data_IF_779304944934
#
_entry.id   IF_779304944934
#
_cell.length_a   1.000
_cell.length_b   1.000
_cell.length_c   1.000
_cell.angle_alpha   90.00
_cell.angle_beta   90.00
_cell.angle_gamma   90.00
#
_symmetry.space_group_name_H-M   'P 1'
#
loop_
_entity.id
_entity.type
_entity.pdbx_description
1 polymer ?
#
# COMPACT_ATOMS: atom_id res chain seq x y z
N UNK A 1 24.03 -1.83 -11.71
CA UNK A 1 22.83 -1.59 -11.82
C UNK A 1 22.18 -2.47 -10.74
N UNK A 2 21.33 -2.19 -9.99
CA UNK A 2 20.95 -2.92 -9.19
C UNK A 2 18.75 -3.04 -10.16
N UNK A 3 18.26 -4.05 -10.35
CA UNK A 3 16.94 -4.10 -10.39
C UNK A 3 16.15 -4.15 -9.40
N UNK A 4 15.46 -3.72 -8.66
CA UNK A 4 13.64 -3.34 -8.34
C UNK A 4 12.69 -4.02 -8.99
N UNK A 5 12.17 -5.13 -7.92
CA UNK A 5 10.80 -5.38 -8.43
C UNK A 5 9.78 -6.03 -7.30
N UNK A 6 8.33 -5.17 -7.76
CA UNK A 6 7.43 -5.12 -6.72
C UNK A 6 6.30 -5.88 -7.02
N UNK A 7 5.74 -6.62 -6.80
CA UNK A 7 4.56 -7.14 -7.09
C UNK A 7 3.45 -7.52 -5.79
N UNK A 8 3.52 -6.83 -4.37
CA UNK A 8 3.05 -7.39 -3.15
C UNK A 8 1.57 -7.15 -3.19
N UNK A 9 1.04 -6.60 -3.90
CA UNK A 9 -0.29 -6.53 -3.64
C UNK A 9 -1.09 -6.13 -5.68
N UNK A 10 -1.45 -5.23 -5.68
CA UNK A 10 -2.40 -5.12 -6.94
C UNK A 10 -1.31 -4.32 -7.73
N UNK A 11 -0.12 -3.45 -7.52
CA UNK A 11 0.45 -3.04 -8.60
C UNK A 11 1.91 -3.89 -8.96
N UNK A 12 2.31 -3.61 -9.94
CA UNK A 12 3.29 -4.74 -10.48
C UNK A 12 4.50 -3.99 -11.49
N UNK A 13 5.60 -3.08 -10.26
CA UNK A 13 6.44 -2.27 -10.50
C UNK A 13 7.77 -2.78 -10.73
N UNK A 14 8.72 -2.25 -11.65
CA UNK A 14 10.25 -2.27 -11.26
C UNK A 14 10.59 -0.90 -11.93
N UNK A 15 12.24 -1.01 -11.11
CA UNK A 15 13.21 0.12 -10.95
C UNK A 15 14.64 -0.08 -11.29
N UNK A 16 15.33 0.65 -12.10
CA UNK A 16 16.54 0.31 -11.91
C UNK A 16 17.19 1.82 -11.25
N UNK A 17 17.96 1.24 -10.44
CA UNK A 17 18.95 2.05 -9.55
C UNK A 17 20.71 2.23 -9.93
N UNK A 18 21.80 3.17 -10.25
CA UNK A 18 22.55 2.74 -10.09
C UNK A 18 23.22 2.51 -8.67
N UNK A 19 24.08 2.00 -8.53
CA UNK A 19 24.64 1.03 -7.34
C UNK A 19 25.36 2.20 -6.96
N UNK A 20 26.31 2.98 -7.34
CA UNK A 20 27.40 3.91 -6.78
C UNK A 20 26.93 5.57 -6.28
N UNK A 21 25.55 5.65 -7.61
CA UNK A 21 25.15 6.85 -7.69
C UNK A 21 23.94 7.14 -6.43
N UNK A 22 23.37 6.25 -6.38
CA UNK A 22 22.02 5.95 -6.22
C UNK A 22 20.74 6.65 -6.92
N UNK A 23 21.29 7.15 -7.96
CA UNK A 23 20.56 7.75 -8.98
C UNK A 23 19.33 6.43 -9.57
N UNK A 24 17.80 6.92 -9.92
CA UNK A 24 16.85 6.33 -10.65
C UNK A 24 17.10 6.27 -11.85
N UNK A 25 17.40 5.47 -12.42
CA UNK A 25 17.97 5.25 -13.92
C UNK A 25 16.51 5.01 -14.72
N UNK A 26 15.59 4.37 -14.13
CA UNK A 26 14.31 3.91 -14.95
C UNK A 26 13.42 3.61 -13.43
N UNK A 27 11.85 3.77 -13.65
CA UNK A 27 10.78 3.35 -13.32
C UNK A 27 9.51 2.98 -14.16
N UNK A 28 8.86 2.08 -13.77
CA UNK A 28 7.57 2.07 -14.11
C UNK A 28 6.93 1.55 -13.32
N UNK A 29 5.82 1.61 -13.51
CA UNK A 29 4.46 0.93 -12.55
C UNK A 29 3.38 0.27 -13.60
N UNK A 30 2.81 -0.38 -13.33
CA UNK A 30 1.68 -0.98 -14.31
C UNK A 30 0.56 -1.17 -12.69
N UNK A 31 -0.91 -0.13 -13.04
CA UNK A 31 -1.28 -0.43 -11.94
C UNK A 31 -2.72 -1.73 -12.11
N UNK A 32 -3.27 -1.65 -10.99
CA UNK A 32 -4.80 -3.01 -11.51
C UNK A 32 -5.80 -1.71 -10.92
N UNK A 33 -6.04 -0.97 -10.30
CA UNK A 33 -7.00 -0.47 -10.26
C UNK A 33 -7.92 -0.26 -10.74
N UNK A 34 -8.26 -0.42 -11.90
CA UNK A 34 -8.84 -0.21 -12.29
C UNK A 34 -10.11 -1.48 -12.80
N UNK A 35 -9.39 -2.32 -12.69
CA UNK A 35 -9.59 -3.76 -13.39
C UNK A 35 -10.41 -4.36 -11.75
N UNK A 36 -9.48 -3.81 -10.63
CA UNK A 36 -10.03 -4.28 -9.22
C UNK A 36 -11.21 -3.59 -8.41
N UNK A 37 -11.54 -2.07 -8.76
CA UNK A 37 -12.55 -0.94 -8.70
C UNK A 37 -14.20 -1.51 -9.00
N UNK A 38 -14.32 -2.62 -9.88
CA UNK A 38 -15.63 -3.14 -10.45
C UNK A 38 -15.97 -4.41 -9.45
N UNK A 39 -15.03 -4.44 -8.52
CA UNK A 39 -15.36 -5.30 -7.55
C UNK A 39 -15.14 -5.12 -5.94
N UNK A 40 -14.72 -3.64 -5.80
CA UNK A 40 -14.65 -2.42 -4.92
C UNK A 40 -13.70 -2.74 -3.69
N UNK A 41 -12.56 -3.41 -4.52
CA UNK A 41 -11.16 -3.90 -3.23
C UNK A 41 -10.71 -5.10 -4.59
N UNK A 42 -9.47 -5.61 -3.77
CA UNK A 42 -8.56 -6.41 -4.76
C UNK A 42 -8.88 -7.54 -4.67
N UNK A 43 -8.61 -8.45 -5.48
CA UNK A 43 -9.32 -9.67 -5.68
C UNK A 43 -7.93 -10.60 -6.43
N UNK A 44 -7.46 -11.54 -5.28
CA UNK A 44 -6.05 -12.14 -5.16
C UNK A 44 -5.78 -12.84 -6.20
N UNK A 45 -6.78 -13.54 -6.69
CA UNK A 45 -6.63 -14.41 -8.32
C UNK A 45 -6.42 -13.30 -9.22
N UNK A 46 -7.42 -12.54 -9.68
CA UNK A 46 -7.10 -11.44 -10.35
C UNK A 46 -5.81 -10.75 -10.28
N UNK A 47 -5.45 -10.40 -8.93
CA UNK A 47 -4.28 -9.93 -8.90
C UNK A 47 -3.00 -10.78 -9.54
N UNK A 48 -2.86 -12.13 -8.93
CA UNK A 48 -1.45 -12.85 -9.85
C UNK A 48 -1.82 -12.80 -11.50
N UNK A 49 -3.39 -13.08 -11.52
CA UNK A 49 -3.56 -13.08 -13.03
C UNK A 49 -2.62 -12.04 -14.01
N UNK A 50 -2.44 -11.07 -13.52
CA UNK A 50 -2.78 -9.48 -13.89
C UNK A 50 -0.88 -9.41 -13.52
N UNK A 51 -0.29 -10.05 -12.58
CA UNK A 51 1.03 -9.52 -12.60
C UNK A 51 1.52 -10.46 -13.45
N UNK A 52 1.48 -11.81 -13.97
CA UNK A 52 1.81 -12.64 -15.29
C UNK A 52 1.93 -11.86 -16.57
N UNK A 53 1.10 -10.54 -16.63
CA UNK A 53 1.21 -10.11 -17.70
C UNK A 53 2.01 -8.75 -17.38
N UNK A 54 1.90 -8.09 -16.38
CA UNK A 54 2.37 -6.99 -16.42
C UNK A 54 4.04 -7.01 -16.25
N UNK A 55 4.66 -8.06 -14.85
CA UNK A 55 5.60 -8.05 -14.80
C UNK A 55 6.78 -8.21 -16.31
N UNK A 56 6.52 -9.35 -17.26
CA UNK A 56 7.19 -9.40 -18.66
C UNK A 56 7.11 -8.30 -19.18
N UNK A 57 6.10 -7.11 -19.48
CA UNK A 57 6.23 -6.34 -20.34
C UNK A 57 6.63 -4.99 -19.60
N UNK A 58 6.86 -5.16 -18.49
CA UNK A 58 7.93 -4.17 -17.84
C UNK A 58 9.41 -4.63 -17.80
N UNK A 59 9.58 -5.99 -17.91
CA UNK A 59 10.87 -5.97 -18.07
C UNK A 59 11.51 -6.03 -19.09
N UNK A 60 10.35 -6.12 -20.68
CA UNK A 60 10.64 -5.88 -21.90
C UNK A 60 11.47 -4.64 -22.16
N UNK A 61 10.67 -3.26 -21.51
CA UNK A 61 11.53 -2.09 -21.19
C UNK A 61 12.56 -2.34 -20.71
N UNK A 62 13.02 -2.87 -19.89
CA UNK A 62 14.62 -3.10 -19.57
C UNK A 62 15.58 -4.02 -19.96
N UNK A 63 15.21 -4.40 -21.28
CA UNK A 63 15.91 -5.52 -22.09
C UNK A 63 17.51 -4.95 -22.57
N UNK A 64 17.55 -4.14 -22.98
CA UNK A 64 18.95 -3.10 -23.01
C UNK A 64 19.78 -3.01 -22.09
N UNK A 65 19.34 -3.10 -20.68
CA UNK A 65 20.00 -2.95 -19.31
C UNK A 65 20.36 -4.33 -18.70
N UNK A 66 20.02 -5.63 -19.43
CA UNK A 66 19.89 -6.13 -18.38
C UNK A 66 21.51 -6.76 -18.28
N UNK A 67 22.33 -6.58 -19.19
CA UNK A 67 23.61 -7.03 -19.00
C UNK A 67 24.37 -6.08 -18.17
N UNK A 68 24.00 -5.03 -17.38
CA UNK A 68 24.50 -4.12 -16.51
C UNK A 68 23.64 -4.07 -15.25
N UNK A 69 23.31 -4.95 -15.16
CA UNK A 69 22.18 -5.44 -13.57
C UNK A 69 23.44 -6.53 -13.05
N UNK A 70 24.04 -5.95 -11.78
CA UNK A 70 24.69 -6.59 -11.09
C UNK A 70 24.00 -7.53 -9.76
N UNK A 71 22.71 -7.19 -9.59
CA UNK A 71 21.94 -7.66 -8.81
C UNK A 71 20.23 -7.53 -8.50
N UNK A 72 19.76 -8.44 -8.39
CA UNK A 72 18.04 -8.20 -7.95
C UNK A 72 17.58 -7.84 -7.20
N UNK A 73 16.43 -7.05 -6.76
CA UNK A 73 16.48 -6.98 -5.08
C UNK A 73 14.21 -7.19 -5.81
N UNK A 74 14.33 -7.67 -4.70
CA UNK A 74 12.49 -8.35 -5.06
C UNK A 74 11.52 -8.44 -3.76
N UNK A 75 10.45 -7.54 -3.32
CA UNK A 75 9.57 -7.67 -2.37
C UNK A 75 9.03 -9.40 -2.58
N UNK A 76 9.73 -9.83 -1.09
CA UNK A 76 9.18 -10.98 -1.35
C UNK A 76 7.78 -11.44 0.18
N UNK A 77 7.98 -10.26 1.06
CA UNK A 77 7.21 -9.98 2.44
C UNK A 77 6.77 -8.26 2.86
N UNK A 78 6.02 -7.84 3.64
CA UNK A 78 4.45 -8.62 3.83
C UNK A 78 3.48 -8.08 2.15
N UNK A 79 2.88 -9.22 2.34
CA UNK A 79 1.84 -8.69 0.78
C UNK A 79 0.65 -10.31 0.42
N UNK A 80 0.09 -10.18 -0.91
CA UNK A 80 -0.42 -11.30 -0.71
C UNK A 80 -0.04 -11.97 -1.53
N UNK A 81 0.48 -13.59 -0.65
CA UNK A 81 1.31 -14.42 -1.47
C UNK A 81 1.09 -14.71 -3.09
N UNK A 82 0.01 -14.82 -3.52
CA UNK A 82 -0.47 -15.12 -5.06
C UNK A 82 0.29 -14.18 -5.71
N UNK A 83 0.52 -12.89 -5.24
CA UNK A 83 0.89 -11.96 -6.03
C UNK A 83 2.64 -11.76 -5.91
N UNK A 84 3.25 -11.84 -4.46
CA UNK A 84 4.59 -11.78 -4.10
C UNK A 84 5.50 -13.48 -4.95
N UNK A 85 4.11 -14.29 -5.27
CA UNK A 85 5.02 -15.37 -6.22
C UNK A 85 5.37 -14.78 -7.59
N UNK A 86 4.56 -13.87 -8.57
CA UNK A 86 4.67 -13.79 -9.75
C UNK A 86 6.19 -12.73 -9.36
N UNK A 87 6.49 -11.29 -9.15
CA UNK A 87 7.48 -11.13 -8.82
C UNK A 87 8.78 -11.78 -8.43
N UNK A 88 8.77 -12.90 -6.94
CA UNK A 88 9.42 -13.61 -6.76
C UNK A 88 10.21 -14.24 -7.65
N UNK A 89 9.16 -15.28 -8.51
CA UNK A 89 9.46 -16.23 -9.57
C UNK A 89 10.27 -15.36 -10.52
N UNK A 90 9.89 -14.34 -11.31
CA UNK A 90 10.54 -13.78 -12.05
C UNK A 90 12.54 -13.61 -12.24
N UNK A 91 11.96 -12.72 -10.00
CA UNK A 91 13.32 -12.23 -10.02
C UNK A 91 14.31 -13.47 -9.81
N UNK A 92 14.18 -14.18 -9.64
CA UNK A 92 14.66 -16.10 -9.19
C UNK A 92 15.48 -16.10 -11.08
N UNK A 93 14.08 -16.47 -11.73
CA UNK A 93 14.18 -17.01 -12.89
C UNK A 93 15.74 -16.09 -14.07
N UNK A 94 15.44 -14.68 -13.31
CA UNK A 94 16.48 -13.64 -13.86
C UNK A 94 17.68 -14.00 -13.28
N UNK A 95 17.59 -13.69 -12.00
CA UNK A 95 19.25 -14.31 -11.18
C UNK A 95 19.75 -15.22 -11.83
N UNK A 96 18.85 -16.64 -11.77
CA UNK A 96 19.69 -17.46 -12.19
C UNK A 96 20.28 -17.51 -13.70
N UNK A 97 19.63 -16.92 -14.58
CA UNK A 97 19.86 -16.76 -15.58
C UNK A 97 20.93 -15.60 -16.25
N UNK A 98 20.83 -14.79 -15.30
CA UNK A 98 22.25 -13.47 -15.33
C UNK A 98 23.29 -14.01 -14.51
N UNK A 99 23.33 -14.72 -14.13
CA UNK A 99 23.80 -15.46 -12.63
C UNK A 99 24.68 -14.72 -11.92
N UNK A 100 23.21 -13.81 -11.13
CA UNK A 100 23.57 -12.43 -10.33
C UNK A 100 22.58 -12.74 -8.96
N UNK A 101 23.39 -12.16 -7.61
CA UNK A 101 23.02 -12.12 -6.67
C UNK A 101 20.92 -11.56 -6.94
N UNK A 102 20.49 -12.20 -5.65
CA UNK A 102 18.82 -12.07 -5.38
C UNK A 102 19.00 -11.84 -3.99
N UNK A 103 18.13 -10.19 -3.92
CA UNK A 103 18.09 -9.78 -2.51
C UNK A 103 16.60 -9.62 -2.41
N UNK A 104 15.88 -10.03 -1.65
CA UNK A 104 15.00 -10.38 -0.54
C UNK A 104 14.93 -9.14 0.28
N UNK A 105 13.58 -7.82 -0.26
CA UNK A 105 13.42 -7.05 0.45
C UNK A 105 11.69 -6.71 1.07
N UNK A 106 11.78 -6.50 2.50
CA UNK A 106 10.50 -6.56 3.21
C UNK A 106 9.65 -5.27 2.48
N UNK A 107 8.57 -4.86 2.13
CA UNK A 107 7.49 -4.15 1.56
C UNK A 107 7.88 -3.04 2.53
N UNK A 108 7.54 -3.11 3.86
CA UNK A 108 7.29 -1.92 4.97
C UNK A 108 8.87 -1.25 4.87
N UNK A 109 9.99 -1.76 4.52
CA UNK A 109 11.32 -1.51 4.77
C UNK A 109 11.21 -0.63 3.28
N UNK A 110 10.90 -1.54 2.34
CA UNK A 110 10.77 -0.73 0.69
C UNK A 110 10.18 0.61 0.82
N UNK A 111 8.74 0.79 1.58
CA UNK A 111 8.44 2.40 1.85
C UNK A 111 8.91 3.26 3.06
N UNK A 112 10.03 2.74 4.14
CA UNK A 112 9.85 3.82 4.60
C UNK A 112 11.90 4.36 3.63
N UNK A 113 12.12 3.53 3.11
CA UNK A 113 13.25 3.88 2.24
C UNK A 113 13.28 4.77 0.99
N UNK A 114 11.70 4.46 0.40
CA UNK A 114 11.63 5.70 -0.19
C UNK A 114 11.47 7.23 0.04
N UNK A 115 11.84 7.42 1.53
CA UNK A 115 11.84 8.24 2.23
C UNK A 115 13.00 8.88 1.82
N UNK A 116 13.90 8.29 1.13
CA UNK A 116 15.42 8.81 1.24
C UNK A 116 16.04 9.04 -0.63
N UNK A 117 14.90 8.51 -1.17
CA UNK A 117 15.04 8.81 -2.98
C UNK A 117 15.82 10.11 -3.37
N UNK A 118 16.66 10.43 -3.74
CA UNK A 118 17.78 11.27 -4.10
C UNK A 118 18.47 12.18 -3.22
N UNK A 119 18.33 11.19 -1.67
CA UNK A 119 19.23 11.89 -0.64
C UNK A 119 19.70 10.88 0.47
N UNK A 120 20.73 11.23 1.53
CA UNK A 120 21.47 10.39 2.10
C UNK A 120 20.09 9.97 3.48
N UNK A 121 19.87 8.89 3.55
CA UNK A 121 19.32 8.05 5.05
C UNK A 121 19.98 8.79 6.12
N UNK A 122 18.79 9.79 7.05
CA UNK A 122 18.71 10.10 8.45
C UNK A 122 18.32 9.02 8.96
N UNK A 123 18.95 8.78 10.42
CA UNK A 123 19.04 8.39 11.41
C UNK A 123 19.27 9.36 12.93
N UNK A 124 18.19 8.98 13.93
CA UNK A 124 17.01 8.18 14.09
C UNK A 124 16.27 8.85 13.45
N UNK A 125 15.17 8.26 13.48
CA UNK A 125 13.59 8.64 12.19
C UNK A 125 12.42 7.79 13.21
N UNK A 126 11.72 8.74 13.08
CA UNK A 126 9.86 8.91 13.67
C UNK A 126 9.50 8.38 12.10
N UNK A 127 8.74 7.51 11.86
CA UNK A 127 8.10 7.12 10.59
C UNK A 127 6.44 6.60 10.92
N UNK A 128 5.79 7.45 10.55
CA UNK A 128 3.92 7.49 10.62
C UNK A 128 3.90 6.19 9.45
N UNK A 129 3.71 5.08 9.35
CA UNK A 129 3.31 4.33 7.82
C UNK A 129 2.31 4.17 7.81
N UNK A 130 1.38 4.63 6.58
CA UNK A 130 -0.28 4.61 6.43
C UNK A 130 -0.19 4.07 5.12
N UNK A 131 -1.24 3.40 4.93
CA UNK A 131 -1.40 2.44 3.82
C UNK A 131 -2.62 1.86 3.59
N UNK A 132 -3.08 0.79 2.56
CA UNK A 132 -4.25 0.10 2.07
C UNK A 132 -3.82 -1.02 2.93
N UNK A 133 -2.70 -1.56 3.35
CA UNK A 133 -2.59 -2.86 4.05
C UNK A 133 -1.91 -2.94 5.66
N UNK A 134 -1.73 -1.14 5.48
CA UNK A 134 -0.50 -1.36 7.28
C UNK A 134 -1.55 -0.24 7.69
N UNK A 135 -1.22 0.22 9.04
CA UNK A 135 -0.97 1.42 10.11
C UNK A 135 -0.20 1.52 11.08
N UNK A 136 1.10 1.71 11.39
CA UNK A 136 2.17 1.36 12.36
C UNK A 136 2.67 3.06 12.72
N UNK A 137 2.97 2.98 13.86
CA UNK A 137 4.46 3.74 14.10
C UNK A 137 5.29 2.79 14.36
N UNK A 138 6.51 3.90 13.64
CA UNK A 138 7.97 2.78 13.83
C UNK A 138 8.63 3.51 14.35
N UNK A 139 9.79 3.59 14.92
CA UNK A 139 11.56 4.38 15.52
C UNK A 139 12.06 3.45 15.05
N UNK A 140 13.40 4.54 13.84
CA UNK A 140 14.93 3.62 13.38
C UNK A 140 15.52 4.14 13.72
N UNK A 141 16.37 3.42 15.02
CA UNK A 141 17.46 3.90 15.42
C UNK A 141 18.78 4.58 14.67
N UNK A 142 19.71 4.85 15.57
CA UNK A 142 21.15 5.44 14.94
C UNK A 142 21.38 4.23 13.99
N UNK A 143 21.50 3.23 14.10
CA UNK A 143 21.93 1.84 13.60
C UNK A 143 21.42 2.00 12.74
N UNK A 144 19.79 2.61 12.00
CA UNK A 144 19.08 1.55 10.86
C UNK A 144 17.99 0.65 11.41
N UNK A 145 18.02 0.25 12.46
CA UNK A 145 17.41 -0.89 13.23
C UNK A 145 16.08 -0.65 13.77
N UNK A 146 14.75 -1.06 12.97
CA UNK A 146 13.08 -0.52 12.81
C UNK A 146 12.82 -1.53 14.01
N UNK A 147 12.04 -0.53 15.07
CA UNK A 147 11.29 -0.76 16.10
C UNK A 147 10.00 -0.58 15.74
N UNK A 148 8.63 -1.04 15.80
CA UNK A 148 7.61 -1.26 15.94
C UNK A 148 7.13 -0.69 17.13
N UNK A 149 6.63 0.84 17.28
CA UNK A 149 6.04 1.13 18.69
C UNK A 149 4.61 1.14 18.72
N UNK A 150 3.83 1.04 17.56
CA UNK A 150 2.36 0.25 17.43
C UNK A 150 1.95 0.16 16.72
N UNK A 151 0.53 -0.53 16.12
CA UNK A 151 0.13 -1.00 15.05
C UNK A 151 -1.46 -0.66 15.36
N UNK A 152 -1.65 -0.77 14.27
CA UNK A 152 -3.54 -1.56 14.12
C UNK A 152 -3.61 -2.54 14.70
N UNK A 153 -4.84 -2.38 15.90
CA UNK A 153 -5.50 -4.00 16.12
C UNK A 153 -6.46 -4.37 15.50
N UNK A 154 -7.16 -4.30 14.43
CA UNK A 154 -7.62 -4.26 13.74
C UNK A 154 -7.60 -3.76 11.90
N UNK A 155 -8.24 -3.50 11.27
CA UNK A 155 -8.45 -2.70 10.13
C UNK A 155 -7.10 -1.67 9.73
N UNK A 156 -6.71 -1.35 8.55
CA UNK A 156 -5.98 -0.10 8.07
C UNK A 156 -6.76 0.99 8.36
N UNK A 157 -5.91 1.97 8.27
CA UNK A 157 -6.61 3.11 8.01
C UNK A 157 -7.35 3.24 6.23
N UNK A 158 -5.92 2.89 5.71
CA UNK A 158 -6.81 2.69 4.21
C UNK A 158 -7.84 1.61 3.99
N UNK A 159 -7.66 0.33 4.48
CA UNK A 159 -8.71 -0.36 4.55
C UNK A 159 -10.02 -0.09 5.12
N UNK A 160 -9.49 0.97 6.00
CA UNK A 160 -11.18 1.61 6.69
C UNK A 160 -11.91 2.93 5.68
N UNK A 161 -11.13 3.09 5.20
CA UNK A 161 -11.29 4.17 3.80
C UNK A 161 -12.53 3.52 3.00
N UNK A 162 -11.85 2.49 2.73
CA UNK A 162 -12.47 1.55 1.16
C UNK A 162 -13.64 1.24 1.67
N UNK A 163 -13.64 0.20 3.04
CA UNK A 163 -15.03 -0.39 3.61
C UNK A 163 -16.40 0.94 4.00
N UNK A 164 -15.44 2.08 4.21
CA UNK A 164 -16.32 3.06 4.78
C UNK A 164 -17.00 3.81 2.99
N UNK A 165 -16.21 4.17 1.91
CA UNK A 165 -16.65 4.54 0.84
C UNK A 165 -17.39 3.25 0.43
N UNK A 166 -17.30 1.74 0.43
CA UNK A 166 -18.20 0.90 -0.06
C UNK A 166 -19.41 1.12 0.74
N UNK A 167 -19.53 1.20 1.84
CA UNK A 167 -20.86 1.19 2.64
C UNK A 167 -21.82 2.77 2.21
N UNK A 168 -21.00 3.45 1.56
CA UNK A 168 -21.55 5.28 1.09
C UNK A 168 -22.02 5.09 -0.20
N UNK A 169 -21.32 3.95 -0.85
CA UNK A 169 -21.62 3.95 -2.05
C UNK A 169 -21.03 4.82 -3.12
N UNK A 170 -19.83 5.24 -2.06
CA UNK A 170 -18.72 6.21 -3.14
C UNK A 170 -17.50 5.61 -4.22
N UNK A 171 -17.45 4.48 -4.21
CA UNK A 171 -16.61 3.91 -5.31
C UNK A 171 -15.68 3.18 -4.31
N UNK A 172 -14.36 3.14 -5.40
CA UNK A 172 -12.70 2.56 -5.23
C UNK A 172 -12.09 3.45 -6.30
N UNK A 173 -10.70 3.66 -5.37
CA UNK A 173 -10.39 4.17 -4.30
C UNK A 173 -10.76 4.70 -3.26
N UNK A 174 -11.42 3.88 -1.57
CA UNK A 174 -11.71 4.56 -0.85
C UNK A 174 -11.66 5.83 -0.12
N UNK A 175 -9.89 5.97 -0.09
CA UNK A 175 -10.06 6.88 0.90
C UNK A 175 -9.87 8.43 -0.46
N UNK A 176 -9.64 8.16 -1.34
CA UNK A 176 -9.96 9.66 -2.48
C UNK A 176 -11.20 10.08 -2.51
N UNK A 177 -12.26 8.83 -2.75
CA UNK A 177 -13.72 9.24 -2.79
C UNK A 177 -14.18 9.60 -1.31
N UNK A 178 -14.15 9.08 -0.01
CA UNK A 178 -14.46 9.68 1.22
C UNK A 178 -13.62 11.14 0.99
N UNK A 179 -12.23 11.60 0.89
CA UNK A 179 -11.95 12.75 0.95
C UNK A 179 -12.91 13.56 0.41
N UNK A 180 -13.10 13.57 -1.11
CA UNK A 180 -13.59 14.30 -1.64
C UNK A 180 -15.53 14.76 -1.10
N UNK A 181 -15.97 13.34 -1.28
CA UNK A 181 -17.03 13.75 -0.55
C UNK A 181 -17.27 14.78 0.94
N UNK A 182 -16.63 14.21 0.95
CA UNK A 182 -16.44 14.97 3.13
C UNK A 182 -15.86 16.69 2.62
N UNK A 183 -15.18 17.00 1.52
CA UNK A 183 -15.28 18.51 1.13
C UNK A 183 -16.28 19.51 1.15
N UNK A 184 -17.57 18.57 0.76
CA UNK A 184 -18.80 19.56 1.21
C UNK A 184 -19.51 19.10 2.51
N UNK A 185 -19.03 18.42 3.37
CA UNK A 185 -19.46 18.19 4.38
C UNK A 185 -19.62 19.38 5.68
N UNK A 186 -20.14 18.87 6.98
CA UNK A 186 -20.20 19.74 7.79
C UNK A 186 -19.78 18.60 9.08
N UNK A 187 -19.68 19.13 9.92
CA UNK A 187 -19.37 18.02 11.29
C UNK A 187 -21.02 18.08 11.68
N UNK A 188 -21.54 17.34 11.55
CA UNK A 188 -22.91 17.19 11.87
C UNK A 188 -23.11 15.80 12.92
N UNK A 189 -22.05 14.89 13.06
CA UNK A 189 -21.92 13.50 13.29
C UNK A 189 -20.92 13.78 14.25
N UNK A 190 -20.93 12.99 15.65
CA UNK A 190 -19.93 12.74 16.69
C UNK A 190 -19.60 11.84 16.73
N UNK A 191 -18.31 11.11 16.26
CA UNK A 191 -18.06 9.57 16.46
C UNK A 191 -16.84 10.02 17.65
N UNK A 192 -17.08 8.49 18.14
CA UNK A 192 -15.91 8.21 19.42
C UNK A 192 -14.74 8.02 18.89
N UNK A 193 -13.72 8.21 18.98
CA UNK A 193 -12.30 8.07 18.75
C UNK A 193 -12.03 6.60 19.21
N UNK A 194 -11.70 5.53 19.07
CA UNK A 194 -11.35 4.51 19.80
C UNK A 194 -10.34 4.30 20.45
N UNK A 195 -10.15 3.19 21.39
CA UNK A 195 -8.92 3.55 22.10
C UNK A 195 -8.16 4.95 22.96
N UNK A 196 -9.15 5.79 22.82
CA UNK A 196 -8.81 7.10 23.46
C UNK A 196 -8.76 6.91 25.35
N UNK A 197 -7.85 7.15 25.40
CA UNK A 197 -7.36 7.26 26.99
C UNK A 197 -7.45 5.60 27.61
N UNK A 198 -6.98 4.67 26.84
CA UNK A 198 -6.60 3.06 26.63
C UNK A 198 -5.17 3.18 26.82
N UNK A 199 -4.79 2.44 28.11
CA UNK A 199 -3.01 2.32 27.99
C UNK A 199 -2.20 1.59 26.81
N UNK A 200 -3.06 0.66 26.11
CA UNK A 200 -1.94 0.16 24.94
C UNK A 200 -1.60 1.41 23.90
N UNK A 201 -0.78 0.80 23.79
CA UNK A 201 0.04 1.69 22.74
C UNK A 201 -0.51 0.95 20.99
N UNK A 202 -1.37 1.50 20.76
CA UNK A 202 -2.02 0.91 19.24
C UNK A 202 -2.86 1.75 19.06
N UNK A 203 -3.44 1.37 17.47
CA UNK A 203 -4.52 1.96 17.09
C UNK A 203 -6.05 1.08 16.28
N UNK A 204 -6.95 1.89 16.71
CA UNK A 204 -8.21 0.41 16.27
C UNK A 204 -9.02 1.69 14.72
N UNK A 205 -9.56 0.77 14.11
CA UNK A 205 -10.46 1.55 13.12
C UNK A 205 -11.96 1.13 12.58
N UNK A 206 -11.89 -0.63 12.98
CA UNK A 206 -13.08 -1.24 13.20
C UNK A 206 -14.20 -0.63 13.71
N UNK A 207 -14.08 -0.08 15.14
CA UNK A 207 -15.03 0.64 15.81
C UNK A 207 -15.34 1.86 15.47
N UNK A 208 -14.65 2.54 14.62
CA UNK A 208 -15.17 3.98 14.27
C UNK A 208 -16.13 3.70 12.98
N UNK A 209 -15.82 2.49 11.99
CA UNK A 209 -16.04 2.33 10.84
C UNK A 209 -17.36 1.95 11.38
N UNK A 210 -17.74 0.70 11.91
CA UNK A 210 -19.15 0.59 12.67
C UNK A 210 -19.96 2.01 13.00
N UNK A 211 -19.44 2.55 13.43
CA UNK A 211 -20.66 3.82 14.20
C UNK A 211 -20.85 4.40 13.06
N UNK A 212 -19.84 4.59 11.77
CA UNK A 212 -20.50 5.50 10.88
C UNK A 212 -21.42 4.58 9.73
N UNK A 213 -21.31 2.91 9.94
CA UNK A 213 -22.23 1.76 9.44
C UNK A 213 -23.70 2.31 9.70
N UNK A 214 -23.32 2.18 11.61
CA UNK A 214 -24.79 2.25 11.98
C UNK A 214 -24.95 3.14 11.51
N UNK A 215 -24.57 4.86 11.41
CA UNK A 215 -25.50 5.90 11.11
C UNK A 215 -25.69 6.26 10.05
N UNK A 216 -25.10 5.30 9.33
CA UNK A 216 -25.51 5.20 7.55
C UNK A 216 -26.78 4.58 7.37
N UNK A 217 -27.12 3.31 8.16
CA UNK A 217 -28.49 2.27 8.07
C UNK A 217 -29.41 2.96 8.58
N UNK A 218 -29.56 4.14 9.70
CA UNK A 218 -30.47 4.82 10.45
C UNK A 218 -30.59 6.16 9.61
N UNK A 219 -29.85 6.42 9.06
CA UNK A 219 -30.40 7.30 7.57
C UNK A 219 -31.34 6.64 6.41
N UNK A 220 -30.69 5.45 6.20
CA UNK A 220 -31.47 5.32 4.84
C UNK A 220 -32.46 4.53 5.40
N UNK A 221 -32.71 3.67 6.89
CA UNK A 221 -33.95 3.39 6.79
C UNK A 221 -35.15 4.26 7.51
N UNK A 222 -35.01 5.96 7.28
CA UNK A 222 -35.46 6.73 7.51
C UNK A 222 -36.03 7.42 6.14
N UNK A 223 -34.96 6.93 4.96
CA UNK A 223 -35.45 7.60 3.80
C UNK A 223 -34.68 8.88 3.76
N UNK A 224 -33.72 9.18 4.50
CA UNK A 224 -33.31 11.03 4.92
C UNK A 224 -31.50 10.78 4.32
N UNK A 225 -30.94 9.76 3.65
CA UNK A 225 -29.72 9.44 2.92
C UNK A 225 -29.26 10.20 1.63
N UNK A 226 -28.88 11.45 1.98
CA UNK A 226 -28.86 12.05 0.98
C UNK A 226 -27.23 12.23 0.53
N UNK A 227 -26.98 12.73 -0.59
CA UNK A 227 -25.83 13.74 -0.95
C UNK A 227 -25.24 14.27 0.34
N UNK A 228 -25.97 15.10 0.40
CA UNK A 228 -25.44 16.00 1.57
C UNK A 228 -25.16 15.85 3.24
N UNK A 229 -26.11 14.13 3.57
CA UNK A 229 -26.08 13.43 4.65
C UNK A 229 -24.70 12.60 4.45
N UNK A 230 -24.38 12.04 3.16
CA UNK A 230 -23.02 11.01 3.00
C UNK A 230 -22.05 12.11 3.12
N UNK A 231 -21.97 13.46 2.70
CA UNK A 231 -20.72 14.41 3.18
C UNK A 231 -20.49 14.54 4.65
N UNK A 232 -21.78 14.99 5.50
CA UNK A 232 -21.58 15.40 6.72
C UNK A 232 -21.45 13.86 7.87
N UNK A 233 -21.32 13.18 7.26
CA UNK A 233 -20.98 11.58 7.48
C UNK A 233 -19.03 11.61 7.81
#
# INVERSE_FOLDING_TARGET
>A
MILGIESSCDDSSVALIDEGTLEQIYYKKISQEEEHAIFGGVVPELAARLHTKALPALLNDILPNLKDINAIAVTNEPGLSVSLIGGVSMAKALSIALNIPLIAVNHLVGHIYSLFLDREATFPLGVLLVSGGHTMILEIDENGEILELASTSDDSFGESFDKVAKMLGLGYPGGVAVEKAAQSGREKFKFTVPLLGDARTAYSFSGLKNQVRVETEKLAASGNLSAQEIADI
#
